data_IF_834088960861
#
_entry.id   IF_834088960861
#
_cell.length_a   1.000
_cell.length_b   1.000
_cell.length_c   1.000
_cell.angle_alpha   90.00
_cell.angle_beta   90.00
_cell.angle_gamma   90.00
#
_symmetry.space_group_name_H-M   'P 1'
#
loop_
_entity.id
_entity.type
_entity.pdbx_description
1 polymer ?
#
# COMPACT_ATOMS: atom_id res chain seq x y z
N UNK A 1 -2.10 38.30 6.11
CA UNK A 1 -1.36 39.79 7.07
C UNK A 1 -1.82 40.98 6.18
N UNK A 2 -2.47 41.74 5.80
CA UNK A 2 -2.63 43.34 5.86
C UNK A 2 -1.53 43.62 5.96
N UNK A 3 -0.19 44.17 5.31
CA UNK A 3 0.94 44.88 5.52
C UNK A 3 0.42 45.90 4.85
N UNK A 4 -0.47 47.37 5.57
CA UNK A 4 -0.02 48.62 5.18
C UNK A 4 1.03 49.38 5.90
N UNK A 5 1.80 49.60 5.07
CA UNK A 5 2.96 50.54 5.48
C UNK A 5 2.54 52.28 6.18
N UNK A 6 2.02 52.43 6.20
CA UNK A 6 1.22 54.41 6.28
C UNK A 6 -0.05 54.10 6.59
N UNK A 7 -0.71 53.74 7.55
CA UNK A 7 -2.46 53.83 8.16
C UNK A 7 -1.98 54.44 9.74
N UNK A 8 -3.17 55.37 9.33
CA UNK A 8 -3.14 56.55 10.63
C UNK A 8 -3.86 55.45 11.16
N UNK A 9 -3.16 55.53 12.89
CA UNK A 9 -3.71 55.22 13.72
C UNK A 9 -5.08 54.52 14.28
N UNK A 10 -5.90 55.65 14.19
CA UNK A 10 -7.34 55.49 13.94
C UNK A 10 -8.34 54.86 12.23
N UNK A 11 -7.62 54.30 11.72
CA UNK A 11 -7.90 53.81 10.96
C UNK A 11 -8.08 52.65 10.30
N UNK A 12 -9.43 52.47 10.79
CA UNK A 12 -9.79 50.71 10.87
C UNK A 12 -9.97 50.35 8.87
N UNK A 13 -9.01 49.18 9.00
CA UNK A 13 -9.38 48.31 7.27
C UNK A 13 -10.40 47.18 7.92
N UNK A 14 -11.94 47.38 7.02
CA UNK A 14 -12.69 46.40 7.60
C UNK A 14 -13.03 45.47 6.53
N UNK A 15 -13.20 44.23 6.46
CA UNK A 15 -12.89 43.40 5.53
C UNK A 15 -13.20 41.45 6.44
N UNK A 16 -13.53 40.33 5.33
CA UNK A 16 -13.39 39.50 6.00
C UNK A 16 -12.45 38.74 4.80
N UNK A 17 -12.09 37.32 5.36
CA UNK A 17 -10.78 36.76 5.11
C UNK A 17 -11.96 35.50 4.43
N UNK A 18 -12.13 35.59 2.98
CA UNK A 18 -12.68 34.30 2.44
C UNK A 18 -11.78 33.34 1.38
N UNK A 19 -12.02 32.62 0.86
CA UNK A 19 -11.76 32.01 -0.24
C UNK A 19 -12.21 32.15 -1.49
N UNK A 20 -12.05 31.39 -3.02
CA UNK A 20 -12.72 31.41 -3.99
C UNK A 20 -14.07 31.62 -4.16
N UNK A 21 -14.65 30.66 -3.44
CA UNK A 21 -16.15 30.39 -3.08
C UNK A 21 -16.57 31.53 -2.56
N UNK A 22 -16.07 32.32 -1.88
CA UNK A 22 -16.57 33.57 -0.61
C UNK A 22 -16.72 32.96 0.84
N UNK A 23 -16.25 31.92 0.69
CA UNK A 23 -16.88 30.92 2.24
C UNK A 23 -15.54 31.85 2.77
N UNK A 24 -16.15 31.76 4.60
CA UNK A 24 -15.09 32.44 5.73
C UNK A 24 -14.06 31.22 6.00
N UNK A 25 -13.05 31.36 5.43
CA UNK A 25 -11.87 30.59 5.72
C UNK A 25 -10.93 30.11 7.24
N UNK A 26 -11.75 30.76 8.32
CA UNK A 26 -11.59 30.66 9.43
C UNK A 26 -12.49 29.48 10.27
N UNK A 27 -13.56 29.22 9.45
CA UNK A 27 -14.74 28.28 10.12
C UNK A 27 -14.53 26.63 9.88
N UNK A 28 -13.35 26.29 9.08
CA UNK A 28 -13.56 24.51 8.61
C UNK A 28 -13.05 24.05 7.45
N UNK A 29 -11.65 23.80 7.52
CA UNK A 29 -10.99 22.78 6.22
C UNK A 29 -11.30 21.57 5.90
N UNK A 30 -12.51 21.09 5.71
CA UNK A 30 -12.24 19.97 5.28
C UNK A 30 -10.97 19.16 4.34
N UNK A 31 -10.57 19.69 3.26
CA UNK A 31 -9.67 18.37 2.48
C UNK A 31 -8.08 19.06 2.26
N UNK A 32 -7.70 18.54 2.51
CA UNK A 32 -5.68 18.66 2.38
C UNK A 32 -5.97 19.07 0.36
N UNK A 33 -5.13 20.35 0.67
CA UNK A 33 -4.86 21.08 -1.09
C UNK A 33 -4.74 22.70 -0.72
N UNK A 34 -4.49 23.36 -1.59
CA UNK A 34 -4.06 24.57 -1.69
C UNK A 34 -5.49 25.51 -2.14
N UNK A 35 -5.78 26.14 -1.00
CA UNK A 35 -6.87 27.60 -0.79
C UNK A 35 -5.81 28.98 -1.60
N UNK A 36 -6.69 29.70 -1.77
CA UNK A 36 -6.85 31.01 -2.08
C UNK A 36 -6.89 31.76 -1.16
N UNK A 37 -6.89 32.73 -0.32
CA UNK A 37 -7.03 33.54 0.49
C UNK A 37 -7.25 34.89 -0.27
N UNK A 38 -8.32 35.25 -0.26
CA UNK A 38 -8.70 36.56 -0.67
C UNK A 38 -9.37 37.12 0.09
N UNK A 39 -9.23 38.85 0.03
CA UNK A 39 -9.74 39.53 0.97
C UNK A 39 -10.67 40.58 0.27
N UNK A 40 -11.77 39.82 0.45
CA UNK A 40 -13.21 41.03 -0.01
C UNK A 40 -13.32 41.93 0.80
N UNK A 41 -13.76 43.41 0.34
CA UNK A 41 -14.61 44.36 0.52
C UNK A 41 -13.68 45.14 1.76
N UNK A 42 -12.35 45.11 1.12
CA UNK A 42 -11.31 46.01 2.29
C UNK A 42 -11.16 47.14 1.58
N UNK A 43 -12.18 48.14 2.26
CA UNK A 43 -12.66 49.28 1.88
C UNK A 43 -11.75 50.35 3.12
N UNK A 44 -11.71 51.91 2.62
CA UNK A 44 -11.23 52.55 3.86
C UNK A 44 -11.35 54.07 2.61
N UNK A 45 -12.38 55.17 3.13
CA UNK A 45 -12.08 56.20 2.93
C UNK A 45 -10.84 57.08 2.46
N UNK A 46 -10.14 56.71 2.95
CA UNK A 46 -8.58 57.83 2.90
C UNK A 46 -7.69 57.19 2.18
N UNK A 47 -8.16 55.60 1.91
CA UNK A 47 -7.04 55.25 1.09
C UNK A 47 -7.52 54.15 0.16
N UNK A 48 -6.56 53.94 -0.86
CA UNK A 48 -6.91 53.52 -2.28
C UNK A 48 -6.30 51.76 -1.61
N UNK A 49 -7.35 50.89 -1.35
CA UNK A 49 -6.78 49.49 -0.81
C UNK A 49 -6.56 48.28 -1.70
N UNK A 50 -5.43 47.93 -2.22
CA UNK A 50 -5.06 46.85 -2.74
C UNK A 50 -4.72 45.37 -2.18
N UNK A 51 -5.42 44.84 -2.16
CA UNK A 51 -5.19 42.94 -2.00
C UNK A 51 -4.59 42.78 -2.64
N UNK A 52 -3.24 41.95 -2.23
CA UNK A 52 -2.88 40.78 -2.89
C UNK A 52 -3.05 39.52 -2.15
N UNK A 53 -3.45 38.35 -2.96
CA UNK A 53 -4.07 37.24 -2.89
C UNK A 53 -2.71 36.04 -1.91
N UNK A 54 -3.32 35.52 -0.82
CA UNK A 54 -2.67 34.78 -0.20
C UNK A 54 -2.95 33.54 -0.29
N UNK A 55 -1.79 32.52 0.29
CA UNK A 55 -2.50 30.89 0.13
C UNK A 55 -2.33 30.25 1.63
N UNK A 56 -2.98 29.38 1.72
CA UNK A 56 -3.26 28.65 2.85
C UNK A 56 -3.42 26.96 1.78
N UNK A 57 -2.24 26.59 2.72
CA UNK A 57 -1.61 24.75 2.33
C UNK A 57 -2.22 24.19 3.24
N UNK A 58 -3.06 23.14 3.02
CA UNK A 58 -3.45 22.02 4.18
C UNK A 58 -3.16 20.83 3.31
N UNK A 59 -1.91 20.25 4.11
CA UNK A 59 -1.57 19.28 3.92
C UNK A 59 -1.79 17.71 4.29
N UNK A 60 -1.79 16.79 3.19
CA UNK A 60 -2.44 15.54 3.13
C UNK A 60 -1.61 14.95 5.44
N UNK A 61 -2.90 14.34 5.91
CA UNK A 61 -2.65 13.60 7.12
C UNK A 61 -1.63 12.36 6.41
N UNK A 62 -0.66 11.82 7.43
CA UNK A 62 0.54 10.77 7.47
C UNK A 62 -0.76 9.71 7.81
N UNK A 63 -1.15 8.61 6.99
CA UNK A 63 -2.17 7.04 7.69
C UNK A 63 -0.89 6.61 7.50
N UNK A 64 -1.00 5.41 8.56
CA UNK A 64 -0.21 4.10 8.48
C UNK A 64 -0.89 2.66 7.80
N UNK A 65 0.19 1.85 7.37
CA UNK A 65 -0.65 0.66 6.66
C UNK A 65 0.05 -0.60 7.87
N UNK A 66 -1.15 -1.75 7.62
CA UNK A 66 -0.55 -2.81 7.82
C UNK A 66 -0.90 -4.06 6.80
N UNK A 67 0.42 -4.58 7.04
CA UNK A 67 0.78 -5.84 5.93
C UNK A 67 -0.07 -7.30 6.82
N UNK A 68 -0.55 -7.55 6.41
CA UNK A 68 -1.70 -9.26 6.56
C UNK A 68 -0.87 -10.18 5.74
N UNK A 69 0.27 -10.34 6.01
CA UNK A 69 1.52 -11.21 5.36
C UNK A 69 2.68 -11.62 6.02
N UNK A 70 3.01 -12.68 5.60
CA UNK A 70 4.83 -13.30 5.97
C UNK A 70 5.85 -13.01 5.22
N UNK A 71 6.84 -13.01 6.07
CA UNK A 71 7.86 -12.25 5.07
C UNK A 71 8.45 -13.81 3.84
N UNK A 72 7.80 -14.63 4.67
CA UNK A 72 8.51 -16.63 3.78
C UNK A 72 7.09 -17.24 4.00
N UNK A 73 6.52 -17.76 2.41
CA UNK A 73 5.61 -18.57 2.45
C UNK A 73 6.76 -19.94 1.68
N UNK A 74 6.02 -21.20 2.02
CA UNK A 74 6.39 -22.21 1.30
C UNK A 74 5.64 -22.61 0.23
N UNK A 75 5.73 -22.72 -0.73
CA UNK A 75 4.99 -23.67 -1.93
C UNK A 75 3.70 -24.41 -2.01
N UNK A 76 2.64 -23.89 -2.56
CA UNK A 76 1.23 -24.88 -2.27
C UNK A 76 1.10 -25.05 -3.50
N UNK A 77 1.92 -24.44 -4.74
CA UNK A 77 0.34 -24.67 -5.67
C UNK A 77 -0.42 -23.15 -5.79
N UNK A 78 -0.44 -22.72 -4.88
CA UNK A 78 -1.70 -21.96 -4.15
C UNK A 78 -0.96 -20.17 -4.06
N UNK A 79 -1.70 -19.20 -4.58
CA UNK A 79 -1.48 -17.79 -4.18
C UNK A 79 -1.04 -17.71 -2.79
N UNK A 80 -0.24 -16.79 -3.08
CA UNK A 80 0.15 -16.45 -1.04
C UNK A 80 -1.14 -15.57 -0.58
N UNK A 81 -1.47 -14.50 -1.33
CA UNK A 81 -2.92 -13.82 -0.80
C UNK A 81 -2.58 -12.97 0.06
N UNK A 82 -1.64 -12.08 -0.13
CA UNK A 82 -1.25 -11.23 0.95
C UNK A 82 -2.18 -9.92 0.69
N UNK A 83 -2.63 -9.24 1.62
CA UNK A 83 -3.44 -8.24 1.75
C UNK A 83 -2.56 -7.01 2.84
N UNK A 84 -2.83 -5.93 2.18
CA UNK A 84 -2.64 -4.57 2.76
C UNK A 84 -3.86 -4.02 3.42
N UNK A 85 -3.72 -2.82 4.59
CA UNK A 85 -5.22 -2.49 5.07
C UNK A 85 -4.23 -1.14 5.86
N UNK A 86 -5.48 -0.02 5.65
CA UNK A 86 -4.65 1.13 6.30
C UNK A 86 -5.04 0.99 8.10
N UNK A 87 -4.65 1.39 8.41
CA UNK A 87 -5.03 1.43 9.98
C UNK A 87 -5.67 2.66 10.74
N UNK A 88 -6.67 2.13 11.01
CA UNK A 88 -7.95 2.73 11.65
C UNK A 88 -7.26 4.03 12.86
N UNK A 89 -6.86 3.91 13.39
CA UNK A 89 -6.36 4.45 14.37
C UNK A 89 -5.56 6.02 13.65
N UNK A 90 -4.70 5.40 13.05
CA UNK A 90 -4.05 6.50 11.98
C UNK A 90 -5.33 7.51 11.32
N UNK A 91 -6.64 7.26 10.94
CA UNK A 91 -7.75 8.04 10.55
C UNK A 91 -8.32 8.73 11.45
N UNK A 92 -8.88 10.03 11.03
CA UNK A 92 -9.81 10.62 11.97
C UNK A 92 -11.15 9.87 12.03
N UNK A 93 -11.91 9.73 13.10
CA UNK A 93 -13.30 9.08 13.49
C UNK A 93 -14.13 9.28 12.24
N UNK A 94 -14.80 9.81 11.52
CA UNK A 94 -15.37 9.99 10.20
C UNK A 94 -14.82 9.82 9.20
N UNK A 95 -13.73 9.40 8.66
CA UNK A 95 -13.20 9.26 7.83
C UNK A 95 -13.00 7.79 6.89
N UNK A 96 -13.08 7.70 5.60
CA UNK A 96 -12.76 6.32 5.30
C UNK A 96 -11.73 6.45 4.49
N UNK A 97 -10.58 5.74 4.63
CA UNK A 97 -9.17 5.24 3.20
C UNK A 97 -8.95 3.79 3.34
N UNK A 98 -8.75 3.50 2.32
CA UNK A 98 -8.36 2.28 1.66
C UNK A 98 -6.97 2.34 0.38
N UNK A 99 -6.14 1.43 0.87
CA UNK A 99 -5.39 1.20 -0.40
C UNK A 99 -5.77 1.53 -1.72
N UNK A 100 -5.41 1.94 -2.51
CA UNK A 100 -6.22 2.49 -3.88
C UNK A 100 -6.24 1.09 -5.24
N UNK A 101 -4.47 0.30 -5.35
CA UNK A 101 -4.00 -0.71 -5.71
C UNK A 101 -3.00 -1.17 -4.65
N UNK A 102 -3.43 -2.32 -5.24
CA UNK A 102 -2.18 -3.73 -4.95
C UNK A 102 -1.87 -4.56 -5.53
N UNK A 103 -0.51 -4.17 -6.13
CA UNK A 103 0.23 -5.27 -6.87
C UNK A 103 1.04 -6.35 -6.90
N UNK A 104 1.64 -7.33 -7.39
CA UNK A 104 1.97 -8.36 -6.57
C UNK A 104 2.48 -9.00 -5.97
N UNK A 105 0.77 -9.21 -5.30
CA UNK A 105 0.45 -9.89 -4.25
C UNK A 105 0.00 -11.06 -3.95
N UNK A 106 0.19 -12.06 -5.15
CA UNK A 106 -0.98 -13.04 -5.20
C UNK A 106 0.45 -14.37 -6.36
N UNK A 107 1.20 -14.22 -6.02
CA UNK A 107 2.39 -14.96 -6.85
C UNK A 107 2.29 -16.63 -5.85
N UNK A 108 2.23 -17.29 -6.89
CA UNK A 108 2.59 -18.98 -6.74
C UNK A 108 3.69 -19.45 -6.70
N UNK A 109 4.56 -18.84 -7.98
CA UNK A 109 5.98 -19.90 -7.86
C UNK A 109 7.02 -19.85 -7.35
N UNK A 110 8.01 -20.08 -6.79
CA UNK A 110 9.26 -19.80 -6.11
C UNK A 110 9.62 -19.02 -6.46
N UNK A 111 10.68 -18.11 -5.45
CA UNK A 111 10.77 -16.76 -5.71
C UNK A 111 10.94 -15.88 -4.79
N UNK A 112 11.57 -14.63 -5.51
CA UNK A 112 11.63 -13.39 -4.40
C UNK A 112 10.68 -12.22 -5.11
N UNK A 113 9.93 -12.04 -4.25
CA UNK A 113 8.69 -11.11 -4.64
C UNK A 113 8.81 -9.26 -3.61
N UNK A 114 8.03 -8.02 -4.68
CA UNK A 114 7.33 -7.25 -3.85
C UNK A 114 6.36 -6.85 -4.13
N UNK A 115 5.48 -7.25 -2.81
CA UNK A 115 4.30 -6.28 -3.02
C UNK A 115 3.90 -5.15 -3.14
N UNK A 116 3.61 -4.08 -3.80
CA UNK A 116 3.23 -2.59 -4.31
C UNK A 116 1.75 -2.37 -3.36
N UNK A 117 1.64 -1.62 -2.48
CA UNK A 117 0.65 -0.80 -2.22
C UNK A 117 0.79 0.82 -2.82
N UNK A 118 -0.37 1.10 -3.65
CA UNK A 118 -0.26 2.29 -4.63
C UNK A 118 -0.72 2.81 -4.12
N UNK A 119 -0.84 4.08 -3.91
CA UNK A 119 -1.55 5.28 -3.17
C UNK A 119 -3.01 4.73 -2.22
N UNK A 120 -3.72 5.91 -1.83
CA UNK A 120 -4.89 5.73 -0.81
C UNK A 120 -5.91 6.33 -1.94
N UNK A 121 -7.23 6.30 -1.38
CA UNK A 121 -8.38 6.59 -1.73
C UNK A 121 -8.92 7.52 -1.43
N UNK A 122 -8.33 8.21 -0.50
CA UNK A 122 -8.93 9.21 0.29
C UNK A 122 -7.56 10.09 0.21
N UNK A 123 -7.61 11.67 -0.68
CA UNK A 123 -6.73 12.32 -0.81
C UNK A 123 -6.38 13.13 0.07
N UNK A 124 -7.25 13.65 1.30
CA UNK A 124 -6.75 13.79 2.38
C UNK A 124 -5.76 12.94 3.54
N UNK A 125 -5.56 11.91 2.59
CA UNK A 125 -4.41 11.53 3.05
C UNK A 125 -3.19 10.70 2.39
N UNK A 126 -2.15 10.62 2.67
CA UNK A 126 -0.54 9.90 1.86
C UNK A 126 -0.28 9.02 3.52
N UNK A 127 0.65 7.75 2.24
CA UNK A 127 1.09 7.07 2.97
C UNK A 127 2.17 7.76 4.30
N UNK A 128 2.63 6.81 5.52
CA UNK A 128 3.04 7.40 6.46
C UNK A 128 4.98 7.40 6.20
N UNK A 129 6.40 7.89 6.60
CA UNK A 129 6.96 7.70 5.72
C UNK A 129 7.29 7.65 4.10
N UNK A 130 6.51 7.11 3.32
CA UNK A 130 6.94 7.69 1.82
C UNK A 130 5.11 8.48 1.11
N UNK A 131 5.52 8.78 -0.06
CA UNK A 131 4.16 9.71 -0.79
C UNK A 131 3.31 8.74 -1.25
N UNK A 132 3.34 7.66 -2.01
CA UNK A 132 2.92 7.09 -2.74
C UNK A 132 2.57 5.35 -3.02
N UNK A 133 4.04 5.14 -2.52
CA UNK A 133 4.45 3.61 -2.81
C UNK A 133 4.52 2.84 -1.28
N UNK A 134 4.10 1.98 -1.02
CA UNK A 134 4.93 1.00 0.24
C UNK A 134 4.74 -0.16 -0.05
N UNK A 135 6.19 -0.76 0.14
CA UNK A 135 6.72 -2.25 -0.11
C UNK A 135 6.69 -3.10 0.76
N UNK A 136 6.32 -4.29 0.73
CA UNK A 136 6.16 -5.46 1.09
C UNK A 136 7.39 -6.55 0.51
N UNK A 137 8.83 -7.14 1.16
CA UNK A 137 9.08 -7.81 0.33
C UNK A 137 8.73 -9.15 0.98
N UNK A 138 8.92 -10.51 0.26
CA UNK A 138 8.41 -11.88 1.03
C UNK A 138 9.19 -12.73 -0.60
N UNK A 139 9.14 -13.61 -0.02
CA UNK A 139 10.36 -15.46 -0.21
C UNK A 139 8.88 -15.97 -0.74
N UNK A 140 8.81 -16.97 -1.55
CA UNK A 140 7.99 -18.39 -1.62
C UNK A 140 9.43 -19.06 -1.54
N UNK A 141 9.67 -20.29 -0.49
CA UNK A 141 10.52 -21.42 -1.14
C UNK A 141 9.96 -22.51 -1.15
N UNK A 142 11.05 -23.09 -1.78
CA UNK A 142 10.51 -24.69 -2.52
C UNK A 142 9.89 -25.21 -1.32
N UNK A 143 8.65 -26.29 -1.37
CA UNK A 143 8.49 -27.78 -0.86
C UNK A 143 9.38 -28.57 -0.97
N UNK A 144 9.21 -29.57 0.17
CA UNK A 144 9.93 -30.71 -0.03
C UNK A 144 8.61 -31.48 0.04
N UNK A 145 8.94 -32.31 -1.07
CA UNK A 145 8.14 -33.23 -1.97
C UNK A 145 7.24 -34.37 -1.02
N UNK A 146 6.11 -34.71 -0.31
CA UNK A 146 5.65 -35.59 -0.31
C UNK A 146 5.63 -37.08 -1.11
N UNK A 147 7.10 -37.91 -0.78
CA UNK A 147 7.03 -39.32 -1.82
C UNK A 147 6.98 -40.12 -1.02
N UNK A 148 6.32 -41.37 -1.11
CA UNK A 148 6.54 -42.71 -0.76
C UNK A 148 7.55 -43.84 -1.65
N UNK A 149 8.72 -44.05 -0.90
CA UNK A 149 9.46 -45.05 -1.77
C UNK A 149 8.36 -46.60 -2.44
N UNK A 150 8.56 -46.79 -3.30
CA UNK A 150 8.35 -48.28 -3.82
C UNK A 150 8.93 -49.12 -3.35
N UNK A 151 8.14 -50.40 -2.79
CA UNK A 151 8.61 -51.72 -2.34
C UNK A 151 8.69 -52.63 -3.95
N UNK A 152 10.13 -53.51 -3.35
CA UNK A 152 9.98 -54.24 -4.59
C UNK A 152 9.91 -55.70 -4.42
N UNK A 153 9.30 -56.49 -5.26
CA UNK A 153 9.08 -58.30 -4.85
C UNK A 153 10.02 -58.73 -5.75
N UNK A 154 10.94 -59.56 -5.99
CA UNK A 154 11.55 -60.88 -7.14
C UNK A 154 11.45 -61.96 -6.87
N UNK A 155 11.40 -63.12 -7.24
CA UNK A 155 11.30 -64.52 -6.67
C UNK A 155 12.46 -65.04 -6.99
N UNK A 156 13.17 -65.50 -6.10
CA UNK A 156 14.80 -66.31 -6.10
C UNK A 156 15.03 -67.48 -7.44
N UNK A 157 15.40 -66.49 -7.97
CA UNK A 157 15.99 -67.68 -9.55
C UNK A 157 15.15 -66.67 -10.97
N UNK A 158 14.28 -65.53 -10.74
CA UNK A 158 14.26 -64.41 -11.61
C UNK A 158 15.41 -63.61 -11.51
N UNK A 159 14.97 -63.42 -12.81
CA UNK A 159 16.19 -61.40 -13.20
C UNK A 159 15.43 -60.55 -12.61
N UNK A 160 16.17 -59.42 -11.87
CA UNK A 160 16.10 -58.29 -10.95
C UNK A 160 15.12 -57.57 -11.78
N UNK A 161 14.89 -57.74 -13.42
CA UNK A 161 14.17 -57.28 -14.44
C UNK A 161 12.88 -57.53 -14.57
N UNK A 162 12.52 -58.27 -14.03
CA UNK A 162 11.07 -58.66 -13.50
C UNK A 162 10.48 -58.25 -12.24
N UNK A 163 11.26 -57.51 -11.44
CA UNK A 163 10.85 -56.51 -10.26
C UNK A 163 9.90 -55.88 -10.46
N UNK A 164 8.69 -55.62 -10.10
CA UNK A 164 8.27 -54.79 -10.01
C UNK A 164 7.79 -53.68 -9.05
N UNK A 165 7.36 -52.34 -8.96
CA UNK A 165 7.98 -51.40 -8.02
C UNK A 165 6.09 -51.43 -7.95
N UNK A 166 5.71 -51.28 -6.63
CA UNK A 166 4.54 -50.66 -6.07
C UNK A 166 4.24 -50.38 -4.96
N UNK A 167 3.37 -49.64 -4.46
CA UNK A 167 2.99 -48.92 -3.34
C UNK A 167 3.61 -47.12 -3.35
N UNK A 168 4.05 -47.22 -4.19
CA UNK A 168 5.05 -45.63 -4.49
C UNK A 168 3.76 -44.29 -5.04
N UNK A 169 3.97 -42.92 -4.26
CA UNK A 169 3.17 -41.79 -4.25
C UNK A 169 3.99 -40.42 -4.53
N UNK A 170 3.66 -39.92 -5.00
CA UNK A 170 4.08 -38.62 -5.32
C UNK A 170 4.44 -38.65 -6.62
N UNK A 171 5.18 -36.90 -7.10
CA UNK A 171 5.40 -36.92 -8.46
C UNK A 171 7.05 -37.31 -8.72
N UNK A 172 6.98 -38.40 -10.19
CA UNK A 172 8.07 -38.62 -10.25
C UNK A 172 8.63 -39.93 -10.93
N UNK A 173 9.64 -40.61 -11.33
CA UNK A 173 9.68 -41.45 -11.97
C UNK A 173 10.63 -42.34 -10.86
N UNK A 174 10.11 -44.04 -10.00
CA UNK A 174 11.15 -44.23 -9.36
C UNK A 174 12.14 -45.44 -10.31
N UNK A 175 13.80 -45.65 -10.43
CA UNK A 175 14.05 -46.75 -10.47
C UNK A 175 14.96 -47.02 -10.10
N UNK A 176 15.54 -48.26 -10.52
CA UNK A 176 16.48 -48.93 -9.80
C UNK A 176 17.48 -48.17 -9.77
N UNK A 177 18.88 -47.76 -8.57
CA UNK A 177 20.17 -46.83 -8.64
C UNK A 177 20.98 -47.38 -9.30
N UNK A 178 20.64 -49.26 -9.78
CA UNK A 178 21.75 -50.10 -10.41
C UNK A 178 20.82 -50.59 -11.41
N UNK A 179 21.46 -50.35 -12.69
CA UNK A 179 20.60 -50.83 -14.10
C UNK A 179 21.38 -52.03 -14.59
N UNK A 180 22.64 -52.22 -13.76
CA UNK A 180 23.98 -52.86 -14.88
C UNK A 180 24.18 -54.03 -14.30
N UNK A 181 23.68 -54.36 -12.64
CA UNK A 181 23.93 -55.71 -11.63
C UNK A 181 22.55 -56.71 -12.89
N UNK A 182 23.11 -57.43 -13.31
CA UNK A 182 22.97 -58.51 -13.24
C UNK A 182 23.71 -59.85 -13.52
#
# INVERSE_FOLDING_TARGET
TLKATTIEPEDVLTGSITDEDGDDILGAYGNAGRYVILKDNATNTNYDVVVLPAFLNVSPKEAEIEWNAAAQYTYTGNACGIEANVKADSLLEKDSCAIKKLLNADHTEVGNYKALAIGLTNENYIFSGTNRVHVWEYEILQADPEVTFPAAEVIYGDSLKKATLSGQSGEGVFRFADDTTM
#
